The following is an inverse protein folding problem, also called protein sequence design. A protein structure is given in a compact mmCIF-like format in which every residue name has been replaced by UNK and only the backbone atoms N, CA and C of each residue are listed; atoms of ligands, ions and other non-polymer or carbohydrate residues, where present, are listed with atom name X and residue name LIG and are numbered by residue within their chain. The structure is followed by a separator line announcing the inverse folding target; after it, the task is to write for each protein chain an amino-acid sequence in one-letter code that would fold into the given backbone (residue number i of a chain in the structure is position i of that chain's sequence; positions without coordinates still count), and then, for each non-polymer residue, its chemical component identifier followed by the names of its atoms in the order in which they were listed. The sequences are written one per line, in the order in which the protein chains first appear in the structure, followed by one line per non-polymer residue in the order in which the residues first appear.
data_IF_005656805511
#
_entry.id   IF_005656805511
#
_cell.length_a   1.000
_cell.length_b   1.000
_cell.length_c   1.000
_cell.angle_alpha   90.00
_cell.angle_beta   90.00
_cell.angle_gamma   90.00
#
_symmetry.space_group_name_H-M   'P 1'
#
loop_
_entity.id
_entity.type
_entity.pdbx_description
1 polymer ?
#
# COMPACT_ATOMS: atom_id res chain seq x y z
N UNK A 1 16.93 31.16 -19.94
CA UNK A 1 16.34 30.78 -18.95
C UNK A 1 15.65 28.96 -19.31
N UNK A 2 16.06 27.85 -19.22
CA UNK A 2 15.18 26.72 -19.43
C UNK A 2 14.90 26.49 -17.71
N UNK A 3 14.05 26.35 -17.18
CA UNK A 3 12.85 26.05 -16.38
C UNK A 3 13.08 24.40 -16.70
N UNK A 4 14.48 24.09 -15.88
CA UNK A 4 14.60 22.69 -15.55
C UNK A 4 13.28 22.15 -14.64
N UNK A 5 12.10 21.27 -14.91
CA UNK A 5 11.30 20.45 -14.07
C UNK A 5 11.78 19.22 -12.99
N UNK A 6 12.31 19.85 -12.11
CA UNK A 6 13.04 18.80 -11.06
C UNK A 6 12.02 17.52 -10.81
N UNK A 7 12.67 16.23 -11.13
CA UNK A 7 11.81 15.51 -11.46
C UNK A 7 11.48 15.11 -10.20
N UNK A 8 10.16 14.58 -9.68
CA UNK A 8 9.59 14.07 -7.99
C UNK A 8 10.18 13.22 -7.70
N UNK A 9 11.90 12.85 -7.44
CA UNK A 9 12.63 12.01 -7.39
C UNK A 9 12.25 11.85 -5.92
N UNK A 10 12.18 12.87 -5.58
CA UNK A 10 12.45 13.34 -3.64
C UNK A 10 11.03 12.59 -3.44
N UNK A 11 9.83 12.64 -3.74
CA UNK A 11 8.37 12.79 -3.30
C UNK A 11 8.32 11.45 -3.16
N UNK A 12 8.11 10.11 -4.23
CA UNK A 12 8.59 9.32 -4.10
C UNK A 12 9.23 8.09 -3.55
N UNK A 13 10.30 8.58 -3.60
CA UNK A 13 11.36 8.50 -2.41
C UNK A 13 10.89 8.08 -0.74
N UNK A 14 10.03 9.53 -0.46
CA UNK A 14 9.33 9.64 0.57
C UNK A 14 8.32 9.10 0.87
N UNK A 15 7.91 8.30 0.39
CA UNK A 15 6.45 7.50 0.07
C UNK A 15 6.45 6.34 -0.14
N UNK A 16 7.42 5.57 -0.38
CA UNK A 16 8.22 4.62 0.08
C UNK A 16 8.60 4.47 1.31
N UNK A 17 9.40 5.30 1.62
CA UNK A 17 10.14 5.55 2.69
C UNK A 17 9.15 5.11 4.14
N UNK A 18 7.75 5.99 4.02
CA UNK A 18 6.62 6.18 4.58
C UNK A 18 5.80 4.26 4.64
N UNK A 19 6.23 3.99 3.87
CA UNK A 19 5.50 2.65 3.53
C UNK A 19 6.44 1.50 4.18
N UNK A 20 7.85 1.56 4.08
CA UNK A 20 8.60 0.68 4.29
C UNK A 20 8.95 1.24 5.95
N UNK A 21 8.60 1.90 6.74
CA UNK A 21 8.65 2.16 7.74
C UNK A 21 7.39 2.15 8.65
N UNK A 22 6.06 1.46 7.57
CA UNK A 22 5.05 1.29 8.00
C UNK A 22 3.96 2.56 9.17
N UNK A 23 4.91 3.73 8.23
CA UNK A 23 4.02 5.27 9.84
C UNK A 23 2.77 5.74 8.84
N UNK A 24 2.20 5.95 9.39
CA UNK A 24 0.66 6.58 8.63
C UNK A 24 -0.38 5.50 8.22
N UNK A 25 0.25 3.93 8.47
CA UNK A 25 -0.64 3.42 7.58
C UNK A 25 -2.27 3.28 8.05
N UNK A 26 -3.30 3.07 6.93
CA UNK A 26 -4.63 3.09 7.50
C UNK A 26 -4.98 1.79 7.25
N UNK A 27 -4.46 0.89 6.43
CA UNK A 27 -4.90 -0.20 6.17
C UNK A 27 -3.38 -1.44 5.86
N UNK A 28 -4.34 -2.65 6.39
CA UNK A 28 -3.15 -3.90 6.74
C UNK A 28 -4.27 -4.66 6.12
N UNK A 29 -3.28 -5.31 5.48
CA UNK A 29 -3.41 -6.93 4.77
C UNK A 29 -2.87 -7.80 5.32
N UNK A 30 -4.09 -8.76 6.28
CA UNK A 30 -3.70 -10.29 6.46
C UNK A 30 -3.76 -11.32 5.66
N UNK A 31 -2.90 -11.81 5.22
CA UNK A 31 -2.48 -12.97 4.14
C UNK A 31 -2.74 -14.15 4.82
N UNK A 32 -3.42 -15.22 4.30
CA UNK A 32 -3.49 -16.54 4.77
C UNK A 32 -3.80 -17.24 3.84
N UNK A 33 -2.58 -18.00 3.58
CA UNK A 33 -3.01 -19.10 1.89
C UNK A 33 -1.82 -20.17 2.25
N UNK A 34 -2.41 -21.52 2.16
CA UNK A 34 -2.00 -22.68 2.46
C UNK A 34 -1.32 -22.78 3.81
N UNK A 35 -1.52 -22.21 4.78
CA UNK A 35 -1.21 -22.16 6.41
C UNK A 35 -0.22 -21.08 6.11
N UNK A 36 0.86 -20.41 5.49
CA UNK A 36 1.37 -19.54 5.70
C UNK A 36 0.49 -18.14 6.05
N UNK A 37 1.26 -16.86 6.74
CA UNK A 37 0.42 -16.15 7.29
C UNK A 37 1.23 -14.68 7.11
N UNK A 38 1.14 -13.75 6.85
CA UNK A 38 1.71 -12.32 6.25
C UNK A 38 0.69 -11.08 6.87
N UNK A 39 1.18 -9.98 7.31
CA UNK A 39 0.98 -8.74 7.79
C UNK A 39 1.66 -7.65 6.93
N UNK A 40 1.17 -7.00 6.35
CA UNK A 40 1.71 -5.74 5.03
C UNK A 40 0.58 -4.71 5.75
N UNK A 41 1.20 -3.81 6.22
CA UNK A 41 1.06 -2.01 6.11
C UNK A 41 0.82 -1.88 4.84
N UNK A 42 -0.15 -0.60 4.85
CA UNK A 42 -0.13 0.09 3.40
C UNK A 42 -1.20 1.56 3.80
N UNK A 43 -0.79 2.66 3.08
CA UNK A 43 -1.60 3.72 2.74
C UNK A 43 -2.80 3.34 1.77
N UNK A 44 -4.28 4.08 1.97
CA UNK A 44 -5.22 3.33 1.28
C UNK A 44 -5.37 4.24 -0.05
N UNK A 45 -5.26 5.75 0.17
CA UNK A 45 -4.71 7.03 -0.94
C UNK A 45 -3.84 6.53 -1.66
N UNK A 46 -2.22 5.89 -1.56
CA UNK A 46 -1.48 5.61 -2.23
C UNK A 46 -2.07 3.95 -3.06
N UNK A 47 -2.74 3.59 -2.49
CA UNK A 47 -3.64 2.43 -3.45
C UNK A 47 -4.55 2.54 -4.33
N UNK A 48 -5.15 3.35 -3.95
CA UNK A 48 -5.99 4.29 -4.75
C UNK A 48 -5.59 5.09 -6.13
N UNK A 49 -4.24 5.64 -6.13
CA UNK A 49 -3.38 6.42 -6.62
C UNK A 49 -3.01 5.66 -7.51
N UNK A 50 -2.46 4.82 -7.23
CA UNK A 50 -1.68 3.69 -7.48
C UNK A 50 -2.93 2.45 -9.04
N UNK A 51 -3.78 2.80 -8.79
CA UNK A 51 -5.05 2.32 -9.60
C UNK A 51 -4.90 0.54 -9.21
N UNK A 52 -5.10 0.19 -7.50
CA UNK A 52 -4.99 -0.72 -7.20
C UNK A 52 -6.65 -1.02 -6.26
N UNK A 53 -7.24 -1.71 -7.27
CA UNK A 53 -8.67 -1.57 -7.18
C UNK A 53 -9.27 -2.33 -5.80
N UNK A 54 -9.11 -1.75 -4.75
CA UNK A 54 -10.03 -2.23 -3.48
C UNK A 54 -11.15 -1.65 -3.54
N UNK A 55 -11.96 -1.82 -4.12
CA UNK A 55 -13.45 -1.13 -4.34
C UNK A 55 -13.66 -0.52 -2.64
N UNK A 56 -12.88 -1.28 -1.54
CA UNK A 56 -13.75 -1.03 -0.05
C UNK A 56 -12.71 0.34 0.42
N UNK A 57 -11.82 0.66 0.03
CA UNK A 57 -10.82 1.05 0.13
C UNK A 57 -10.69 2.63 -0.02
N UNK A 58 -11.91 2.96 -1.34
CA UNK A 58 -12.46 4.87 -1.62
C UNK A 58 -13.76 4.64 -0.82
N UNK A 59 -14.35 4.24 0.21
CA UNK A 59 -15.04 4.31 1.11
C UNK A 59 -14.43 5.02 2.36
N UNK A 60 -14.87 6.38 2.29
CA UNK A 60 -14.14 7.46 3.64
C UNK A 60 -14.29 6.53 4.82
N UNK A 61 -13.57 5.96 5.61
CA UNK A 61 -13.81 5.85 6.96
C UNK A 61 -12.52 6.53 7.88
N UNK A 62 -12.85 7.12 8.90
CA UNK A 62 -12.06 7.33 10.16
C UNK A 62 -11.49 6.14 10.91
N UNK A 63 -11.77 4.93 10.44
CA UNK A 63 -10.65 4.08 10.87
C UNK A 63 -10.19 2.88 10.11
N UNK A 64 -8.82 2.92 10.42
CA UNK A 64 -7.85 1.59 10.26
C UNK A 64 -8.70 0.27 9.50
N UNK A 65 -8.27 -0.27 7.93
CA UNK A 65 -9.11 -0.90 7.39
C UNK A 65 -8.35 -2.17 7.45
N UNK A 66 -9.23 -3.54 7.89
CA UNK A 66 -7.94 -4.85 7.68
C UNK A 66 -8.96 -5.61 6.68
N UNK A 67 -7.96 -5.71 5.41
CA UNK A 67 -8.35 -7.15 4.53
C UNK A 67 -7.28 -7.95 4.80
N UNK A 68 -8.42 -9.12 4.45
CA UNK A 68 -7.89 -10.39 4.28
C UNK A 68 -8.13 -11.17 3.60
N UNK A 69 -7.02 -11.72 3.03
CA UNK A 69 -6.73 -12.26 1.92
C UNK A 69 -5.91 -13.54 1.50
N UNK A 70 -6.48 -14.67 1.37
CA UNK A 70 -6.70 -15.59 0.86
C UNK A 70 -6.37 -16.31 0.07
N UNK A 71 -6.49 -15.84 -0.87
CA UNK A 71 -6.18 -16.49 -2.71
C UNK A 71 -4.94 -16.35 -3.04
N UNK A 72 -3.76 -15.18 -2.52
CA UNK A 72 -2.59 -14.67 -2.48
C UNK A 72 -1.58 -15.73 -1.51
N UNK A 73 -0.11 -16.00 -2.03
CA UNK A 73 0.28 -15.75 -1.18
C UNK A 73 1.37 -14.74 -0.75
N UNK A 74 1.83 -14.59 0.78
CA UNK A 74 2.18 -13.96 0.86
C UNK A 74 3.43 -12.76 0.20
N UNK A 75 4.59 -13.55 -0.64
CA UNK A 75 5.40 -12.67 -1.72
C UNK A 75 4.74 -12.29 -2.59
N UNK A 76 3.16 -12.76 -3.42
CA UNK A 76 2.63 -12.22 -4.38
C UNK A 76 2.18 -10.82 -3.91
N UNK A 77 1.55 -11.13 -2.70
CA UNK A 77 0.70 -9.48 -1.96
C UNK A 77 1.86 -8.57 -1.74
N UNK A 78 3.10 -8.87 -1.50
CA UNK A 78 4.09 -8.14 -1.01
C UNK A 78 4.63 -7.38 -2.25
N UNK A 79 4.40 -8.14 -3.00
CA UNK A 79 5.02 -7.46 -5.06
C UNK A 79 3.60 -6.74 -5.46
N UNK A 80 2.58 -7.10 -4.80
CA UNK A 80 1.52 -6.27 -5.44
C UNK A 80 1.64 -4.79 -4.49
N UNK A 81 2.39 -4.37 -3.16
CA UNK A 81 2.15 -3.94 -2.28
C UNK A 81 3.71 -2.15 -2.41
N UNK A 82 4.58 -3.08 -2.45
CA UNK A 82 5.86 -2.74 -2.67
C UNK A 82 6.72 -2.53 -4.45
#
# INVERSE_FOLDING_TARGET
MENSIEKPRGLIGRISTLLNNEVCSDVVFHVRHNGQRGTFYAHSAILIAAGKGFPDLAKQTSQAKVIKVLEFSSHIVEMMLR
#
